data_IF_918480617488
#
_entry.id   IF_918480617488
#
_cell.length_a   1.000
_cell.length_b   1.000
_cell.length_c   1.000
_cell.angle_alpha   90.00
_cell.angle_beta   90.00
_cell.angle_gamma   90.00
#
_symmetry.space_group_name_H-M   'P 1'
#
loop_
_entity.id
_entity.type
_entity.pdbx_description
1 polymer ?
#
# COMPACT_ATOMS: atom_id res chain seq x y z
N UNK A 1 29.66 -6.87 -1.64
CA UNK A 1 28.42 -7.21 -0.45
C UNK A 1 27.42 -8.14 -1.16
N UNK A 2 26.67 -8.94 -0.57
CA UNK A 2 26.19 -10.01 -0.90
C UNK A 2 24.69 -10.12 0.03
N UNK A 3 23.82 -10.36 -0.64
CA UNK A 3 22.30 -10.81 0.43
C UNK A 3 23.05 -12.22 1.48
N UNK A 4 22.28 -12.11 2.35
CA UNK A 4 22.98 -13.21 3.05
C UNK A 4 21.46 -13.60 4.07
N UNK A 5 20.69 -13.03 4.10
CA UNK A 5 19.11 -13.14 4.42
C UNK A 5 17.83 -12.06 3.69
N UNK A 6 16.59 -13.41 3.20
CA UNK A 6 15.55 -12.62 3.26
C UNK A 6 14.45 -13.49 3.95
N UNK A 7 14.03 -12.11 5.00
CA UNK A 7 12.61 -12.80 5.84
C UNK A 7 12.06 -11.78 5.37
N UNK A 8 10.50 -12.25 5.73
CA UNK A 8 9.67 -11.50 5.72
C UNK A 8 8.92 -11.56 7.37
N UNK A 9 7.75 -10.39 7.40
CA UNK A 9 7.04 -10.29 8.90
C UNK A 9 5.55 -10.10 8.40
N UNK A 10 4.93 -10.89 8.45
CA UNK A 10 3.13 -10.02 8.63
C UNK A 10 2.82 -9.78 10.00
N UNK A 11 2.38 -8.99 10.13
CA UNK A 11 1.94 -8.51 11.65
C UNK A 11 0.31 -8.17 10.97
N UNK A 12 -0.91 -7.81 12.27
CA UNK A 12 -2.09 -7.36 12.43
C UNK A 12 -2.35 -6.30 13.38
N UNK A 13 -0.95 -5.90 13.87
CA UNK A 13 -1.10 -4.91 15.02
C UNK A 13 -1.50 -3.19 14.45
N UNK A 14 -1.13 -3.11 12.71
CA UNK A 14 -1.05 -1.87 12.77
C UNK A 14 -2.76 -1.59 12.20
N UNK A 15 -3.90 -2.36 12.27
CA UNK A 15 -5.38 -2.38 12.58
C UNK A 15 -5.23 -2.64 11.15
N UNK A 16 -4.70 -3.33 10.03
CA UNK A 16 -4.69 -4.01 8.57
C UNK A 16 -3.26 -4.82 8.96
N UNK A 17 -3.62 -6.34 8.14
CA UNK A 17 -2.65 -6.80 7.86
C UNK A 17 -1.31 -6.63 7.13
N UNK A 18 -0.04 -6.06 7.67
CA UNK A 18 1.01 -5.83 6.86
C UNK A 18 2.07 -6.53 6.76
N UNK A 19 2.57 -6.60 5.71
CA UNK A 19 3.79 -8.09 5.11
C UNK A 19 4.63 -7.47 5.05
N UNK A 20 5.78 -6.92 6.34
CA UNK A 20 7.22 -6.48 5.62
C UNK A 20 8.32 -7.68 5.03
N UNK A 21 9.50 -6.98 4.45
CA UNK A 21 10.37 -7.85 4.06
C UNK A 21 11.55 -7.17 4.53
N UNK A 22 12.80 -7.73 5.06
CA UNK A 22 14.06 -7.86 5.29
C UNK A 22 14.85 -8.54 4.13
N UNK A 23 15.86 -7.41 4.14
CA UNK A 23 17.13 -9.01 3.24
C UNK A 23 18.28 -7.63 3.96
N UNK A 24 18.56 -8.51 4.69
CA UNK A 24 20.51 -8.75 5.52
C UNK A 24 21.24 -9.31 4.05
N UNK A 25 22.67 -8.40 4.52
CA UNK A 25 23.73 -8.39 4.01
C UNK A 25 24.96 -8.45 4.55
N UNK A 26 26.20 -9.24 4.16
CA UNK A 26 27.37 -9.54 4.56
C UNK A 26 28.29 -8.49 4.94
N UNK A 27 28.09 -7.11 4.46
CA UNK A 27 28.32 -6.17 4.95
C UNK A 27 27.92 -5.32 6.00
N UNK A 28 26.70 -5.94 6.71
CA UNK A 28 25.80 -5.25 7.62
C UNK A 28 25.23 -4.16 7.69
N UNK A 29 24.79 -3.88 6.47
CA UNK A 29 23.39 -2.98 5.68
C UNK A 29 21.96 -4.25 5.88
N UNK A 30 20.99 -3.82 6.38
CA UNK A 30 19.70 -3.57 5.95
C UNK A 30 18.55 -3.45 5.37
N UNK A 31 18.24 -3.80 4.54
CA UNK A 31 16.92 -2.95 3.12
C UNK A 31 15.52 -3.77 4.34
N UNK A 32 14.64 -2.79 3.87
CA UNK A 32 13.45 -2.69 4.41
C UNK A 32 12.07 -2.66 3.05
N UNK A 33 11.67 -3.71 2.97
CA UNK A 33 10.29 -3.35 1.84
C UNK A 33 8.90 -3.61 2.17
N UNK A 34 7.88 -3.02 1.39
CA UNK A 34 6.28 -3.51 2.16
C UNK A 34 5.92 -4.70 0.90
N UNK A 35 5.63 -5.32 1.20
CA UNK A 35 4.51 -6.25 -0.19
C UNK A 35 3.33 -6.65 0.94
N UNK A 36 2.61 -5.64 1.16
CA UNK A 36 1.45 -6.16 1.51
C UNK A 36 -0.01 -5.63 0.48
N UNK A 37 -0.80 -6.96 0.81
CA UNK A 37 -1.91 -6.87 -0.21
C UNK A 37 -3.08 -7.53 0.34
N UNK A 38 -4.10 -6.36 0.24
CA UNK A 38 -5.41 -7.28 0.43
C UNK A 38 -5.76 -8.52 0.48
N UNK A 39 -6.34 -9.45 1.60
CA UNK A 39 -6.76 -10.38 1.55
C UNK A 39 -5.86 -11.91 1.61
N UNK A 40 -4.49 -11.72 0.95
CA UNK A 40 -4.08 -12.71 0.39
C UNK A 40 -2.52 -12.86 0.79
N UNK A 41 -2.20 -12.26 2.46
CA UNK A 41 -0.72 -12.01 2.58
C UNK A 41 -0.05 -13.18 2.72
N UNK A 42 -0.12 -14.25 3.17
CA UNK A 42 0.19 -15.29 3.07
C UNK A 42 0.13 -16.07 1.78
N UNK A 43 -0.51 -15.48 0.71
CA UNK A 43 0.03 -16.21 -0.82
C UNK A 43 1.37 -15.31 -1.32
N UNK A 44 1.61 -13.95 -0.83
CA UNK A 44 2.62 -13.14 -0.86
C UNK A 44 3.85 -13.50 0.37
N UNK A 45 3.65 -14.22 0.65
CA UNK A 45 4.48 -14.59 2.16
C UNK A 45 5.54 -15.90 1.50
N UNK A 46 4.52 -16.81 0.97
CA UNK A 46 4.58 -18.40 0.40
C UNK A 46 5.79 -17.62 -0.50
N UNK A 47 5.60 -16.89 -1.44
CA UNK A 47 5.96 -16.76 -2.70
C UNK A 47 7.79 -15.95 -2.34
N UNK A 48 7.55 -15.02 -1.57
CA UNK A 48 8.99 -14.66 -0.81
C UNK A 48 9.81 -16.03 -0.52
N UNK A 49 9.24 -16.88 0.23
CA UNK A 49 9.69 -18.26 0.09
C UNK A 49 10.73 -18.62 -0.50
N UNK A 50 9.72 -18.65 -1.74
CA UNK A 50 10.16 -19.32 -3.45
C UNK A 50 11.28 -18.73 -3.92
N UNK A 51 11.12 -17.31 -3.84
CA UNK A 51 12.31 -16.61 -4.32
C UNK A 51 13.43 -16.61 -3.46
N UNK A 52 13.16 -16.23 -2.11
CA UNK A 52 14.63 -16.73 -1.56
C UNK A 52 15.69 -17.49 -1.75
N UNK A 53 15.77 -18.14 -2.47
CA UNK A 53 17.05 -18.77 -2.76
C UNK A 53 17.52 -18.51 -4.06
N UNK A 54 16.74 -17.90 -4.62
CA UNK A 54 17.38 -17.06 -5.79
C UNK A 54 17.98 -15.58 -5.74
N UNK A 55 17.66 -15.00 -4.70
CA UNK A 55 18.34 -13.48 -3.68
C UNK A 55 19.72 -13.84 -3.10
N UNK A 56 19.92 -15.46 -2.33
CA UNK A 56 20.59 -15.56 -1.42
C UNK A 56 21.90 -15.43 -2.61
N UNK A 57 23.08 -14.68 -1.83
CA UNK A 57 24.36 -14.43 -2.51
C UNK A 57 24.43 -13.38 -3.77
N UNK A 58 23.76 -13.03 -4.45
CA UNK A 58 23.88 -12.42 -5.11
C UNK A 58 23.82 -10.85 -4.32
N UNK A 59 24.14 -9.65 -5.54
CA UNK A 59 24.84 -8.10 -5.47
C UNK A 59 23.77 -7.50 -5.33
N UNK A 60 23.34 -6.77 -3.95
CA UNK A 60 22.22 -6.19 -3.79
C UNK A 60 21.68 -5.11 -4.33
N UNK A 61 22.70 -4.59 -4.83
CA UNK A 61 23.16 -3.31 -5.87
C UNK A 61 22.78 -3.21 -7.39
N UNK A 62 22.53 -4.80 -7.72
CA UNK A 62 21.69 -5.26 -9.29
C UNK A 62 20.31 -5.09 -9.25
N UNK A 63 19.71 -4.13 -8.82
CA UNK A 63 18.44 -4.09 -8.29
C UNK A 63 17.49 -4.41 -9.88
N UNK A 64 17.84 -3.99 -10.85
CA UNK A 64 17.24 -4.24 -12.04
C UNK A 64 17.63 -5.14 -12.96
N UNK A 65 18.75 -6.24 -12.38
CA UNK A 65 18.54 -7.51 -12.62
C UNK A 65 18.26 -8.67 -11.70
N UNK A 66 17.93 -8.28 -10.30
CA UNK A 66 17.51 -9.02 -9.52
C UNK A 66 16.00 -9.02 -9.72
N UNK A 67 14.82 -7.47 -10.07
CA UNK A 67 13.83 -7.41 -9.92
C UNK A 67 13.19 -8.36 -11.29
N UNK A 68 14.24 -8.44 -12.46
CA UNK A 68 14.12 -9.10 -14.11
C UNK A 68 14.03 -10.75 -13.52
N UNK A 69 15.24 -11.28 -12.40
CA UNK A 69 15.31 -12.46 -12.10
C UNK A 69 14.35 -12.93 -11.57
N UNK A 70 13.72 -12.21 -10.33
CA UNK A 70 12.60 -12.51 -9.72
C UNK A 70 11.24 -12.87 -10.59
N UNK A 71 10.59 -12.00 -11.73
CA UNK A 71 9.73 -11.82 -12.46
C UNK A 71 9.93 -12.91 -13.75
N UNK A 72 11.17 -12.86 -14.61
CA UNK A 72 11.26 -14.41 -15.38
C UNK A 72 11.49 -15.67 -14.48
N UNK A 73 12.25 -15.92 -13.47
CA UNK A 73 12.04 -17.36 -12.75
C UNK A 73 10.70 -17.85 -12.78
N UNK A 74 9.55 -16.94 -12.69
CA UNK A 74 7.95 -16.99 -12.38
C UNK A 74 7.56 -17.82 -13.80
N UNK A 75 7.17 -18.87 -14.36
CA UNK A 75 6.54 -19.27 -15.70
C UNK A 75 5.13 -18.81 -15.88
N UNK A 76 4.60 -18.65 -14.56
CA UNK A 76 3.24 -17.66 -14.28
C UNK A 76 3.31 -16.69 -14.11
N UNK A 77 3.30 -15.47 -14.91
CA UNK A 77 3.97 -14.07 -14.77
C UNK A 77 2.73 -12.85 -14.63
N UNK A 78 3.03 -11.97 -13.40
CA UNK A 78 2.50 -10.82 -12.99
C UNK A 78 1.16 -11.14 -12.25
N UNK A 79 0.42 -10.71 -12.68
CA UNK A 79 -0.59 -10.59 -11.21
C UNK A 79 -0.34 -10.13 -9.84
N UNK A 80 -1.27 -10.01 -8.68
CA UNK A 80 -0.96 -9.13 -7.68
C UNK A 80 0.16 -9.71 -6.37
N UNK A 81 -0.09 -10.51 -6.38
CA UNK A 81 0.58 -11.94 -5.47
C UNK A 81 2.03 -11.55 -5.63
N UNK A 82 2.23 -11.39 -7.43
CA UNK A 82 3.76 -11.87 -7.65
C UNK A 82 3.83 -10.60 -8.04
N UNK A 83 3.24 -9.82 -7.97
CA UNK A 83 3.83 -7.90 -8.32
C UNK A 83 3.83 -7.50 -6.65
N UNK A 84 3.18 -7.65 -5.89
CA UNK A 84 3.52 -7.58 -4.07
C UNK A 84 5.04 -8.00 -3.46
N UNK A 85 4.97 -9.29 -3.96
CA UNK A 85 6.56 -9.75 -3.39
C UNK A 85 7.86 -9.26 -4.09
N UNK A 86 7.81 -9.32 -5.51
CA UNK A 86 8.19 -8.31 -6.11
C UNK A 86 9.05 -6.83 -5.47
N UNK A 87 7.55 -6.33 -5.92
CA UNK A 87 7.77 -4.75 -5.24
C UNK A 87 8.59 -4.93 -3.73
N UNK A 88 8.23 -5.25 -2.83
CA UNK A 88 8.34 -5.97 -1.57
C UNK A 88 9.75 -5.68 -1.51
N UNK A 89 10.46 -6.51 -2.86
CA UNK A 89 12.04 -7.25 -2.68
C UNK A 89 12.90 -5.74 -3.03
N UNK A 90 12.32 -5.58 -4.15
CA UNK A 90 12.76 -4.27 -5.10
C UNK A 90 13.24 -2.88 -3.92
N UNK A 91 11.94 -2.76 -3.08
CA UNK A 91 12.03 -1.50 -2.16
C UNK A 91 12.95 -1.82 -1.10
N UNK A 92 13.12 -3.03 -0.34
CA UNK A 92 14.12 -2.99 0.12
C UNK A 92 15.50 -3.17 -0.72
N UNK A 93 15.82 -3.53 -1.83
CA UNK A 93 17.26 -3.42 -2.72
C UNK A 93 17.46 -1.89 -2.80
N UNK A 94 16.49 -0.99 -3.05
CA UNK A 94 16.85 0.40 -3.04
C UNK A 94 16.97 1.20 -1.47
N UNK A 95 15.98 0.52 -0.48
CA UNK A 95 16.72 0.94 0.68
C UNK A 95 18.28 0.56 1.06
N UNK A 96 18.82 -0.78 1.14
CA UNK A 96 19.95 -1.44 1.16
C UNK A 96 21.14 -0.25 0.27
N UNK A 97 20.78 0.08 -1.55
CA UNK A 97 21.31 0.74 -1.93
C UNK A 97 21.65 2.20 -1.51
N UNK A 98 20.06 3.04 -0.75
CA UNK A 98 20.73 4.41 -0.34
C UNK A 98 21.49 4.63 1.29
N UNK A 99 21.77 3.07 1.58
CA UNK A 99 22.06 3.05 3.71
C UNK A 99 22.86 3.15 2.81
N UNK A 100 23.98 2.02 1.63
CA UNK A 100 25.07 1.86 1.63
C UNK A 100 25.65 3.01 1.09
N UNK A 101 25.00 3.88 0.28
CA UNK A 101 25.59 5.82 -0.23
C UNK A 101 25.37 6.49 0.41
N UNK A 102 25.07 6.27 1.95
CA UNK A 102 24.87 7.59 2.22
C UNK A 102 23.45 8.54 2.27
N UNK A 103 22.72 7.97 1.52
CA UNK A 103 21.94 9.18 0.81
C UNK A 103 20.14 8.65 0.77
N UNK A 104 19.38 9.17 0.61
CA UNK A 104 17.87 8.81 0.83
C UNK A 104 17.78 8.11 -0.48
N UNK A 105 16.88 7.53 -0.57
CA UNK A 105 16.50 6.85 -2.02
C UNK A 105 15.47 7.82 -2.42
N UNK A 106 15.17 8.56 -1.99
CA UNK A 106 14.20 9.96 -3.35
C UNK A 106 15.57 10.79 -4.22
N UNK A 107 17.15 10.57 -3.48
CA UNK A 107 18.18 11.22 -4.31
C UNK A 107 18.67 10.21 -5.73
N UNK A 108 18.06 8.97 -5.15
CA UNK A 108 18.69 7.94 -6.41
C UNK A 108 17.78 8.05 -6.80
N UNK A 109 15.97 8.45 -7.16
CA UNK A 109 14.69 8.46 -7.80
C UNK A 109 14.70 9.95 -8.63
N UNK A 110 16.02 10.71 -8.41
CA UNK A 110 15.50 12.15 -9.05
C UNK A 110 15.43 13.32 -8.65
N UNK A 111 15.55 13.42 -6.96
CA UNK A 111 15.76 14.11 -6.02
C UNK A 111 14.22 14.26 -5.29
N UNK A 112 14.37 15.70 -4.30
CA UNK A 112 13.53 15.94 -3.45
C UNK A 112 12.48 17.11 -4.75
N UNK A 113 11.46 16.61 -4.45
CA UNK A 113 10.08 16.83 -5.94
C UNK A 113 9.37 17.95 -4.77
N UNK A 114 9.20 17.72 -3.28
CA UNK A 114 8.69 18.57 -2.34
C UNK A 114 9.11 18.12 -0.55
N UNK A 115 8.64 18.94 0.13
CA UNK A 115 8.83 18.75 1.54
C UNK A 115 7.36 18.13 2.17
N UNK A 116 6.55 18.42 1.87
CA UNK A 116 5.41 18.11 2.46
C UNK A 116 3.94 17.52 1.23
N UNK A 117 3.30 16.80 1.99
CA UNK A 117 2.49 16.47 1.00
C UNK A 117 1.10 16.26 1.38
N UNK A 118 -0.18 16.88 0.62
CA UNK A 118 -1.82 17.33 1.03
C UNK A 118 -1.83 15.63 1.41
N UNK A 119 -2.40 15.78 2.53
CA UNK A 119 -2.92 14.03 2.95
C UNK A 119 -4.53 14.44 2.58
N UNK A 120 -5.02 13.38 2.89
CA UNK A 120 -6.98 13.09 2.92
C UNK A 120 -6.97 11.80 3.88
N UNK A 121 -8.30 12.29 4.38
CA UNK A 121 -8.88 11.52 5.64
C UNK A 121 -9.88 10.91 5.04
N UNK A 122 -9.47 9.30 5.54
CA UNK A 122 -10.73 8.65 5.79
C UNK A 122 -12.18 8.35 6.45
N UNK A 123 -13.78 8.82 5.68
CA UNK A 123 -14.40 8.56 6.04
C UNK A 123 -15.21 7.37 6.32
N UNK A 124 -16.18 7.13 7.51
CA UNK A 124 -16.66 5.67 7.45
C UNK A 124 -18.04 5.73 8.41
N UNK A 125 -18.95 5.49 7.70
CA UNK A 125 -20.03 5.07 8.14
C UNK A 125 -21.25 4.61 7.92
N UNK A 126 -22.70 4.16 8.50
CA UNK A 126 -23.88 3.09 7.84
C UNK A 126 -24.46 4.33 7.58
N UNK A 127 -24.62 5.38 8.06
CA UNK A 127 -26.07 6.49 7.82
C UNK A 127 -25.20 7.67 7.08
N UNK A 128 -25.96 8.06 6.54
CA UNK A 128 -25.61 9.94 5.96
C UNK A 128 -25.08 10.71 7.25
N UNK A 129 -26.11 10.66 8.27
CA UNK A 129 -25.35 11.25 9.45
C UNK A 129 -24.36 11.18 9.90
N UNK A 130 -24.03 9.76 10.10
CA UNK A 130 -22.83 9.02 10.87
C UNK A 130 -21.43 9.44 10.02
N UNK A 131 -21.54 9.06 8.47
CA UNK A 131 -20.75 9.88 7.64
C UNK A 131 -20.46 11.73 7.58
N UNK A 132 -22.02 12.58 7.75
CA UNK A 132 -21.65 13.82 8.06
C UNK A 132 -20.62 13.98 9.49
N UNK A 133 -21.23 13.75 10.62
CA UNK A 133 -20.48 13.72 11.77
C UNK A 133 -18.81 13.25 11.60
N UNK A 134 -18.17 12.03 11.32
CA UNK A 134 -17.22 11.42 10.91
C UNK A 134 -16.28 12.81 9.86
N UNK A 135 -16.90 12.78 9.10
CA UNK A 135 -16.37 13.69 8.19
C UNK A 135 -16.17 15.29 9.15
N UNK A 136 -16.84 15.96 10.29
CA UNK A 136 -16.50 17.35 10.80
C UNK A 136 -15.82 16.77 11.30
N UNK A 137 -15.63 15.60 12.13
CA UNK A 137 -13.91 15.62 12.96
C UNK A 137 -13.15 15.36 12.50
N UNK A 138 -12.73 14.66 10.89
CA UNK A 138 -11.86 14.72 10.26
C UNK A 138 -11.20 16.31 9.94
N UNK A 139 -12.62 17.53 9.70
CA UNK A 139 -12.04 18.64 9.50
C UNK A 139 -11.27 19.43 10.69
N UNK A 140 -12.05 19.51 11.72
CA UNK A 140 -11.86 19.35 12.66
C UNK A 140 -10.49 19.42 13.13
N UNK A 141 -9.97 17.82 12.47
CA UNK A 141 -8.15 17.84 12.71
C UNK A 141 -7.41 18.53 11.77
N UNK A 142 -7.92 19.35 11.39
CA UNK A 142 -7.19 19.44 10.11
C UNK A 142 -7.39 19.24 8.74
N UNK A 143 -7.60 18.32 8.30
CA UNK A 143 -8.34 17.76 7.26
C UNK A 143 -8.80 18.48 6.37
N UNK A 144 -8.14 18.83 5.20
CA UNK A 144 -8.63 19.17 4.27
C UNK A 144 -9.79 18.66 2.97
N UNK A 145 -9.23 17.36 2.80
CA UNK A 145 -9.32 16.51 1.56
C UNK A 145 -10.15 15.06 2.34
N UNK A 146 -10.98 14.47 2.06
CA UNK A 146 -11.81 13.43 2.87
C UNK A 146 -12.14 12.79 1.75
N UNK A 147 -11.95 11.05 1.29
CA UNK A 147 -12.22 10.17 1.26
C UNK A 147 -13.64 9.59 2.25
N UNK A 148 -14.00 9.09 0.83
CA UNK A 148 -15.11 7.87 1.57
C UNK A 148 -15.79 6.58 0.51
N UNK A 149 -16.10 5.67 0.80
CA UNK A 149 -17.24 4.58 0.07
C UNK A 149 -18.10 4.77 1.10
N UNK A 150 -19.40 4.64 -0.11
CA UNK A 150 -20.98 4.99 0.18
C UNK A 150 -21.26 3.22 0.22
N UNK A 151 -20.94 2.09 -0.35
CA UNK A 151 -21.71 1.11 -0.76
C UNK A 151 -20.57 -0.57 -0.29
N UNK A 152 -21.12 -1.30 0.08
CA UNK A 152 -20.05 -2.41 0.48
C UNK A 152 -19.92 -2.98 -0.51
N UNK A 153 -18.95 -3.05 -1.56
CA UNK A 153 -18.91 -4.53 -3.00
C UNK A 153 -18.56 -5.48 -2.61
N UNK A 154 -18.62 -6.02 -0.99
CA UNK A 154 -17.85 -7.44 -0.77
C UNK A 154 -19.20 -7.84 -0.05
N UNK A 155 -20.31 -7.60 0.04
CA UNK A 155 -21.61 -8.67 0.47
C UNK A 155 -21.74 -9.84 0.03
N UNK A 156 -21.43 -10.84 0.76
CA UNK A 156 -21.39 -12.52 0.28
C UNK A 156 -22.88 -12.71 0.05
N UNK A 157 -23.41 -12.52 0.57
CA UNK A 157 -24.96 -12.60 0.48
C UNK A 157 -26.06 -12.32 -0.05
N UNK A 158 -25.87 -11.05 -0.71
CA UNK A 158 -27.17 -10.40 -1.90
C UNK A 158 -26.24 -10.27 -2.88
N UNK A 159 -27.56 -10.19 -3.90
CA UNK A 159 -27.29 -9.61 -5.17
C UNK A 159 -27.10 -7.76 -5.04
N UNK A 160 -25.74 -7.66 -5.96
CA UNK A 160 -25.36 -6.43 -6.04
C UNK A 160 -26.55 -5.42 -6.76
N UNK A 161 -27.34 -4.87 -5.86
CA UNK A 161 -28.09 -3.55 -6.25
C UNK A 161 -27.23 -1.86 -6.78
N UNK A 162 -27.17 -1.71 -8.10
CA UNK A 162 -26.80 -0.81 -8.69
C UNK A 162 -27.42 0.45 -8.08
N UNK A 163 -28.47 0.21 -8.58
CA UNK A 163 -29.11 1.68 -8.34
C UNK A 163 -28.84 2.01 -6.90
N UNK A 164 -29.67 0.67 -5.71
CA UNK A 164 -29.12 1.25 -4.50
C UNK A 164 -27.82 1.75 -4.54
N UNK A 165 -26.98 1.41 -4.71
CA UNK A 165 -25.35 1.93 -4.62
C UNK A 165 -25.40 3.11 -5.19
N UNK A 166 -25.93 3.56 -6.22
CA UNK A 166 -26.01 5.12 -6.58
C UNK A 166 -26.42 6.21 -6.04
N UNK A 167 -27.33 5.56 -5.42
CA UNK A 167 -28.70 6.56 -4.42
C UNK A 167 -27.84 7.46 -2.70
N UNK A 168 -27.05 5.50 -2.53
CA UNK A 168 -26.50 6.32 -1.20
C UNK A 168 -25.13 6.68 -1.67
N UNK A 169 -24.38 6.58 -2.55
CA UNK A 169 -23.80 7.41 -2.74
C UNK A 169 -23.81 8.44 -2.66
N UNK A 170 -24.81 9.37 -3.66
CA UNK A 170 -25.23 10.83 -3.98
C UNK A 170 -26.01 11.35 -2.34
N UNK A 171 -26.32 10.70 -1.30
CA UNK A 171 -27.36 10.68 0.06
C UNK A 171 -25.67 11.13 1.16
N UNK A 172 -24.81 10.14 0.68
CA UNK A 172 -23.76 10.62 1.87
C UNK A 172 -23.00 11.62 1.51
N UNK A 173 -23.04 12.06 -0.31
CA UNK A 173 -22.10 12.46 -0.36
C UNK A 173 -22.89 14.02 -0.36
N UNK A 174 -24.17 14.31 -0.47
CA UNK A 174 -24.88 15.44 0.07
C UNK A 174 -24.60 16.13 1.43
N UNK A 175 -24.68 15.05 2.45
CA UNK A 175 -24.79 15.04 4.00
C UNK A 175 -23.10 15.40 4.41
N UNK A 176 -22.18 14.42 3.63
CA UNK A 176 -20.97 14.98 3.54
C UNK A 176 -20.60 16.34 3.14
N UNK A 177 -21.18 17.05 2.37
CA UNK A 177 -21.02 18.47 1.66
C UNK A 177 -21.60 19.32 2.21
N UNK A 178 -22.68 19.23 2.92
CA UNK A 178 -23.65 20.34 3.79
C UNK A 178 -22.69 20.38 5.38
N UNK A 179 -22.21 18.82 5.54
CA UNK A 179 -21.42 19.26 7.00
C UNK A 179 -20.20 19.83 6.83
N UNK A 180 -19.22 19.83 5.82
CA UNK A 180 -17.77 20.55 5.65
C UNK A 180 -17.86 21.36 5.21
N UNK A 181 -18.71 22.17 4.28
CA UNK A 181 -19.45 23.24 3.55
C UNK A 181 -17.95 23.38 2.38
N UNK A 182 -18.04 24.23 1.39
CA UNK A 182 -17.49 24.60 0.32
C UNK A 182 -15.71 23.79 0.02
N UNK A 183 -15.08 24.50 0.93
CA UNK A 183 -13.94 23.89 0.57
C UNK A 183 -13.18 23.13 1.26
N UNK A 184 -13.63 22.22 1.75
CA UNK A 184 -13.10 20.45 1.69
C UNK A 184 -13.61 20.04 0.57
N UNK A 185 -12.63 19.41 -0.07
CA UNK A 185 -12.56 18.09 -0.79
C UNK A 185 -13.39 17.03 -0.61
N UNK A 186 -14.27 16.29 -1.44
CA UNK A 186 -14.50 15.28 -1.30
C UNK A 186 -14.51 13.97 -2.44
N UNK A 187 -13.91 12.95 -2.26
CA UNK A 187 -13.11 12.00 -2.61
C UNK A 187 -14.32 10.53 -2.70
N UNK A 188 -15.13 10.24 -3.95
CA UNK A 188 -15.26 8.55 -3.65
C UNK A 188 -14.41 7.88 -4.18
N UNK A 189 -14.79 6.66 -3.69
CA UNK A 189 -13.71 5.64 -3.85
C UNK A 189 -14.76 4.76 -4.31
N UNK A 190 -14.45 4.36 -5.84
CA UNK A 190 -15.73 3.46 -6.35
C UNK A 190 -15.10 1.68 -6.60
N UNK A 191 -13.42 1.70 -6.00
CA UNK A 191 -12.81 0.28 -6.37
C UNK A 191 -13.07 -0.31 -7.73
N UNK A 192 -12.91 0.07 -8.50
CA UNK A 192 -13.59 -0.10 -10.02
C UNK A 192 -14.92 -1.06 -10.75
#
# INVERSE_FOLDING_TARGET
MQITDVRHHLTTELGSPALFVVIETDAGVTGYGEATIHFFPQAVAGLLDDLRPYLIGEDPRRIEHLWQMCFRTLFMRGGPVTGAAISGVDMALWDIKGKSLGVPVYELLGGLARTKVRLYGHVSGDTAEQMAENARERVSRGITAIRFRGFHVYDREEVHDHQMAVDQQVEFTAAIREAVGPDVDILIECHG
#
